data_IF_604958640095
#
_entry.id   IF_604958640095
#
_cell.length_a   1.000
_cell.length_b   1.000
_cell.length_c   1.000
_cell.angle_alpha   90.00
_cell.angle_beta   90.00
_cell.angle_gamma   90.00
#
_symmetry.space_group_name_H-M   'P 1'
#
loop_
_entity.id
_entity.type
_entity.pdbx_description
1 polymer ?
#
# COMPACT_ATOMS: atom_id res chain seq x y z
N UNK A 1 11.44 -13.86 -31.13
CA UNK A 1 11.73 -13.61 -30.05
C UNK A 1 11.20 -12.67 -29.12
N UNK A 2 11.96 -11.55 -29.49
CA UNK A 2 10.85 -9.97 -29.11
C UNK A 2 9.51 -9.87 -28.92
N UNK A 3 9.03 -10.43 -29.70
CA UNK A 3 7.41 -9.77 -29.94
C UNK A 3 7.19 -10.96 -28.44
N UNK A 4 7.81 -12.12 -28.12
CA UNK A 4 6.75 -12.88 -27.36
C UNK A 4 7.91 -12.44 -25.69
N UNK A 5 9.11 -12.39 -25.93
CA UNK A 5 8.92 -11.78 -24.42
C UNK A 5 8.62 -10.05 -24.11
N UNK A 6 8.20 -9.14 -25.09
CA UNK A 6 7.42 -8.14 -25.05
C UNK A 6 6.03 -8.52 -24.12
N UNK A 7 5.32 -9.83 -25.09
CA UNK A 7 3.88 -10.28 -24.30
C UNK A 7 4.26 -10.54 -23.22
N UNK A 8 5.55 -11.53 -22.71
CA UNK A 8 5.41 -11.95 -21.29
C UNK A 8 5.20 -10.98 -20.53
N UNK A 9 6.71 -10.02 -20.43
CA UNK A 9 6.58 -9.05 -19.49
C UNK A 9 5.29 -8.50 -19.83
N UNK A 10 4.49 -8.24 -20.55
CA UNK A 10 3.40 -7.74 -20.50
C UNK A 10 2.19 -8.16 -19.63
N UNK A 11 2.17 -9.44 -19.48
CA UNK A 11 1.33 -10.54 -18.88
C UNK A 11 1.79 -10.37 -17.95
N UNK A 12 3.16 -10.66 -17.25
CA UNK A 12 3.39 -10.57 -15.98
C UNK A 12 3.29 -8.94 -15.38
N UNK A 13 3.23 -7.81 -15.99
CA UNK A 13 3.21 -6.71 -15.13
C UNK A 13 1.11 -6.36 -15.10
N UNK A 14 0.50 -6.91 -16.02
CA UNK A 14 -0.85 -7.32 -15.85
C UNK A 14 -1.24 -7.72 -14.32
N UNK A 15 -0.90 -8.87 -14.24
CA UNK A 15 -0.67 -10.25 -13.15
C UNK A 15 -0.16 -9.96 -12.10
N UNK A 16 0.96 -8.99 -12.16
CA UNK A 16 1.21 -8.24 -10.62
C UNK A 16 0.06 -6.88 -10.64
N UNK A 17 -0.04 -5.88 -11.40
CA UNK A 17 -1.09 -5.31 -10.94
C UNK A 17 -2.42 -5.51 -10.82
N UNK A 18 -2.67 -6.85 -10.81
CA UNK A 18 -4.02 -7.33 -10.35
C UNK A 18 -4.06 -7.86 -9.27
N UNK A 19 -2.68 -8.62 -8.65
CA UNK A 19 -2.77 -8.99 -7.39
C UNK A 19 -2.47 -7.69 -6.85
N UNK A 20 -1.89 -6.73 -7.18
CA UNK A 20 -1.69 -5.78 -6.29
C UNK A 20 -3.31 -5.23 -6.04
N UNK A 21 -3.94 -4.80 -6.72
CA UNK A 21 -4.96 -3.82 -6.75
C UNK A 21 -6.03 -5.07 -6.02
N UNK A 22 -6.05 -6.17 -6.01
CA UNK A 22 -6.65 -6.81 -5.20
C UNK A 22 -6.58 -6.92 -4.01
N UNK A 23 -5.12 -7.20 -3.73
CA UNK A 23 -4.69 -7.06 -2.03
C UNK A 23 -5.10 -5.29 -1.66
N UNK A 24 -4.94 -4.37 -2.86
CA UNK A 24 -5.34 -2.94 -1.83
C UNK A 24 -6.32 -3.27 -1.47
N UNK A 25 -7.68 -3.45 -2.48
CA UNK A 25 -8.82 -3.44 -2.53
C UNK A 25 -9.54 -4.21 -0.79
N UNK A 26 -8.60 -5.40 -0.93
CA UNK A 26 -8.83 -6.61 0.17
C UNK A 26 -8.30 -6.12 1.64
N UNK A 27 -7.29 -5.35 1.95
CA UNK A 27 -6.76 -4.39 3.21
C UNK A 27 -7.70 -3.32 3.21
N UNK A 28 -8.25 -2.70 2.20
CA UNK A 28 -9.41 -1.34 2.54
C UNK A 28 -10.50 -1.99 3.07
N UNK A 29 -10.75 -3.23 2.30
CA UNK A 29 -11.87 -4.03 2.54
C UNK A 29 -12.23 -4.70 4.28
N UNK A 30 -11.29 -4.72 4.95
CA UNK A 30 -11.09 -5.43 6.04
C UNK A 30 -11.82 -4.11 7.23
N UNK A 31 -12.94 -4.46 7.72
CA UNK A 31 -13.45 -3.68 8.95
C UNK A 31 -12.89 -3.19 10.35
N UNK A 32 -11.78 -2.61 10.27
CA UNK A 32 -10.99 -2.88 11.48
C UNK A 32 -9.30 -2.46 10.95
N UNK A 33 -9.55 -0.97 10.49
CA UNK A 33 -8.30 -0.43 10.07
C UNK A 33 -6.95 -0.20 11.25
N UNK A 34 -5.98 0.20 10.92
CA UNK A 34 -5.04 0.09 12.10
C UNK A 34 -5.14 0.60 13.41
N UNK A 35 -6.31 1.46 13.98
CA UNK A 35 -6.88 2.26 14.49
C UNK A 35 -7.69 1.54 15.37
N UNK A 36 -8.20 -0.25 14.90
CA UNK A 36 -9.57 -0.86 15.75
C UNK A 36 -8.64 -1.25 16.65
N UNK A 37 -7.23 -1.07 16.92
CA UNK A 37 -6.89 -1.38 18.73
C UNK A 37 -7.66 -0.88 19.90
N UNK A 38 -8.00 -1.26 21.03
CA UNK A 38 -8.59 -1.06 22.27
C UNK A 38 -7.81 0.26 22.79
N UNK A 39 -7.16 1.23 22.35
CA UNK A 39 -6.45 2.53 22.40
C UNK A 39 -6.95 3.23 20.88
N UNK A 40 -8.09 3.96 20.86
CA UNK A 40 -8.08 4.61 20.29
C UNK A 40 -7.31 6.41 20.45
N UNK A 41 -6.28 6.23 19.64
CA UNK A 41 -5.17 7.53 19.58
C UNK A 41 -6.31 8.74 19.86
N UNK A 42 -5.43 9.22 21.03
CA UNK A 42 -6.37 11.23 20.93
C UNK A 42 -6.79 11.60 19.95
N UNK A 43 -7.39 12.41 19.43
CA UNK A 43 -7.96 13.24 17.86
C UNK A 43 -7.15 13.79 17.23
N UNK A 44 -5.88 14.43 18.13
CA UNK A 44 -4.86 15.31 17.52
C UNK A 44 -3.78 13.89 16.93
N UNK A 45 -3.69 13.11 17.62
CA UNK A 45 -2.68 12.09 17.00
C UNK A 45 -3.12 11.01 15.62
N UNK A 46 -4.43 11.08 16.24
CA UNK A 46 -5.11 10.61 15.04
C UNK A 46 -5.06 11.08 13.58
N UNK A 47 -5.17 12.41 13.77
CA UNK A 47 -5.05 13.16 12.66
C UNK A 47 -3.56 13.49 12.37
N UNK A 48 -2.49 13.30 12.84
CA UNK A 48 -0.99 13.00 12.61
C UNK A 48 -1.05 11.81 11.99
N UNK A 49 -1.38 10.78 12.10
CA UNK A 49 -1.33 9.26 11.67
C UNK A 49 -1.87 9.59 10.53
N UNK A 50 -3.20 9.96 10.47
CA UNK A 50 -4.12 10.34 8.64
C UNK A 50 -2.92 10.85 7.68
N UNK A 51 -3.11 12.31 8.42
CA UNK A 51 -1.88 13.10 7.12
C UNK A 51 -0.63 12.07 7.16
N UNK A 52 0.06 11.12 7.88
CA UNK A 52 1.39 10.86 7.90
C UNK A 52 1.01 9.36 6.74
N UNK A 53 0.27 8.79 6.47
CA UNK A 53 0.14 7.40 6.07
C UNK A 53 -0.77 8.10 4.62
N UNK A 54 -1.18 9.36 4.54
CA UNK A 54 -2.28 10.26 3.88
C UNK A 54 -3.86 9.23 3.65
N UNK A 55 -4.41 9.06 4.44
CA UNK A 55 -5.63 8.27 5.25
C UNK A 55 -7.02 9.34 4.62
N UNK A 56 -6.39 10.70 5.00
CA UNK A 56 -7.12 11.66 4.32
C UNK A 56 -7.61 12.29 2.91
N UNK A 57 -6.54 11.37 1.87
CA UNK A 57 -6.68 11.75 0.75
C UNK A 57 -7.74 10.73 -0.18
N UNK A 58 -8.18 10.81 -0.99
CA UNK A 58 -9.19 10.33 -2.27
C UNK A 58 -8.22 8.93 -2.44
N UNK A 59 -9.05 8.13 -2.42
CA UNK A 59 -8.89 5.99 -2.97
C UNK A 59 -7.60 6.59 -3.83
N UNK A 60 -8.70 6.89 -4.90
CA UNK A 60 -7.45 7.05 -6.10
C UNK A 60 -6.43 7.15 -6.09
N UNK A 61 -6.00 8.40 -5.12
CA UNK A 61 -4.71 9.35 -5.10
C UNK A 61 -3.49 8.25 -3.78
N UNK A 62 -4.45 7.80 -3.32
CA UNK A 62 -3.82 6.51 -2.15
C UNK A 62 -2.98 5.59 -3.69
N UNK A 63 -4.01 4.63 -3.96
CA UNK A 63 -3.82 4.03 -4.88
C UNK A 63 -2.35 3.84 -6.01
N UNK A 64 -2.76 5.52 -6.79
CA UNK A 64 -1.43 5.82 -7.69
C UNK A 64 0.10 6.10 -6.76
N UNK A 65 0.06 6.82 -5.49
CA UNK A 65 0.37 6.99 -4.82
C UNK A 65 1.81 5.45 -4.39
N UNK A 66 0.89 4.65 -3.58
CA UNK A 66 1.58 3.35 -3.54
C UNK A 66 2.30 2.99 -4.47
N UNK A 67 1.72 2.57 -5.30
CA UNK A 67 1.91 1.67 -6.41
C UNK A 67 3.04 2.45 -7.09
N UNK A 68 3.39 3.57 -7.54
CA UNK A 68 4.56 4.55 -7.65
C UNK A 68 5.22 4.01 -6.48
N UNK A 69 5.22 3.95 -5.19
CA UNK A 69 6.15 3.53 -4.12
C UNK A 69 6.61 2.00 -4.57
N UNK A 70 5.61 1.59 -4.59
CA UNK A 70 6.06 -0.36 -4.79
C UNK A 70 6.85 -0.43 -6.49
N UNK A 71 6.48 0.29 -7.27
CA UNK A 71 7.28 0.29 -8.22
C UNK A 71 8.72 1.06 -8.28
N UNK A 72 9.04 2.10 -7.37
CA UNK A 72 10.64 1.99 -6.92
C UNK A 72 11.16 1.19 -5.93
N UNK A 73 10.22 -0.13 -6.03
CA UNK A 73 10.45 -1.20 -4.63
C UNK A 73 10.52 -0.26 -2.89
N UNK A 74 10.23 0.62 -2.92
CA UNK A 74 9.70 1.17 -1.82
C UNK A 74 8.37 0.65 -1.03
N UNK A 75 8.68 -0.28 -0.10
CA UNK A 75 7.50 -1.02 0.13
C UNK A 75 6.59 -0.68 1.53
N UNK A 76 6.93 0.69 1.81
CA UNK A 76 6.60 1.50 2.72
C UNK A 76 7.55 0.84 4.49
N UNK A 77 7.11 1.46 5.35
CA UNK A 77 7.45 1.47 7.08
C UNK A 77 6.47 0.10 7.42
N UNK A 78 7.04 -0.77 8.29
CA UNK A 78 6.56 -1.74 8.93
C UNK A 78 5.33 -1.19 10.38
N UNK A 79 4.35 -1.77 10.31
CA UNK A 79 3.01 -1.84 11.22
C UNK A 79 3.84 -2.43 12.10
N UNK A 80 4.19 -3.01 12.13
CA UNK A 80 5.16 -4.15 13.47
C UNK A 80 6.24 -3.82 13.89
N UNK A 81 6.90 -3.08 13.18
CA UNK A 81 8.56 -2.37 13.60
C UNK A 81 8.37 -1.02 13.29
N UNK A 82 8.40 -0.71 14.01
CA UNK A 82 8.19 1.03 13.91
C UNK A 82 9.91 1.64 13.36
N UNK A 83 10.97 1.16 13.29
CA UNK A 83 12.28 1.49 12.67
C UNK A 83 12.97 0.75 12.15
N UNK A 84 11.62 -0.37 11.28
CA UNK A 84 12.27 -1.25 10.03
C UNK A 84 11.30 -1.04 8.98
N UNK A 85 11.90 -0.79 7.74
CA UNK A 85 11.20 -0.75 6.15
C UNK A 85 11.24 -2.30 6.00
N UNK A 86 9.83 -2.42 5.20
CA UNK A 86 9.17 -3.64 4.90
C UNK A 86 10.44 -4.65 3.98
N UNK A 87 11.32 -3.52 3.03
CA UNK A 87 12.19 -4.75 2.66
C UNK A 87 13.97 -4.84 3.24
N UNK A 88 13.36 -4.36 4.52
CA UNK A 88 14.52 -4.72 5.25
C UNK A 88 14.06 -5.79 6.27
N UNK A 89 12.98 -6.65 6.33
CA UNK A 89 12.50 -7.77 7.33
C UNK A 89 12.26 -8.94 6.27
#
# INVERSE_FOLDING_TARGET
>A
MMKFIVRRIAWLAIMLWTVFTISFFLMRAVPGGPFSSERQPPPEVRKAIERRYQLDAPLWRQYFTEMGRLSRGELGQSFRMADYTVAEV
#
